data_IF_731033063509
#
_entry.id   IF_731033063509
#
_cell.length_a   1.000
_cell.length_b   1.000
_cell.length_c   1.000
_cell.angle_alpha   90.00
_cell.angle_beta   90.00
_cell.angle_gamma   90.00
#
_symmetry.space_group_name_H-M   'P 1'
#
loop_
_entity.id
_entity.type
_entity.pdbx_description
1 polymer ?
#
# COMPACT_ATOMS: atom_id res chain seq x y z
N UNK A 1 24.31 30.80 34.38
CA UNK A 1 22.53 30.62 35.32
C UNK A 1 22.79 28.52 35.01
N UNK A 2 23.57 28.12 36.42
CA UNK A 2 23.02 27.85 37.76
C UNK A 2 21.56 27.55 37.67
N UNK A 3 21.09 26.15 38.36
CA UNK A 3 20.66 25.80 39.54
C UNK A 3 20.44 24.29 39.19
N UNK A 4 20.92 23.19 39.88
CA UNK A 4 20.43 22.46 41.06
C UNK A 4 19.75 22.10 41.10
N UNK A 5 19.11 20.34 41.02
CA UNK A 5 20.23 19.52 42.16
C UNK A 5 18.70 19.22 43.31
N UNK A 6 18.08 18.11 43.28
CA UNK A 6 17.65 17.62 44.34
C UNK A 6 17.75 15.78 44.28
N UNK A 7 18.49 15.40 45.48
CA UNK A 7 18.42 14.04 45.77
C UNK A 7 17.86 14.37 47.33
N UNK A 8 16.87 13.27 46.93
CA UNK A 8 16.24 13.01 48.16
C UNK A 8 16.83 11.20 48.60
N UNK A 9 17.51 10.91 49.37
CA UNK A 9 17.38 9.48 49.99
C UNK A 9 16.47 9.53 51.15
N UNK A 10 15.68 8.43 51.28
CA UNK A 10 14.69 7.88 52.33
C UNK A 10 15.15 6.79 53.32
N UNK A 11 16.42 6.57 53.91
CA UNK A 11 16.57 5.02 54.07
C UNK A 11 15.47 5.08 55.65
N UNK A 12 14.42 4.03 55.51
CA UNK A 12 13.63 3.34 56.94
C UNK A 12 14.46 2.01 57.20
N UNK A 13 14.85 1.81 57.60
CA UNK A 13 15.31 0.45 58.40
C UNK A 13 14.22 0.20 60.13
N UNK A 14 13.34 -0.77 59.68
CA UNK A 14 12.56 -1.16 61.06
C UNK A 14 12.66 -2.51 61.31
N UNK A 15 13.43 -2.72 61.91
CA UNK A 15 13.77 -4.60 62.65
C UNK A 15 12.43 -4.60 63.21
N UNK A 16 11.91 -5.81 62.71
CA UNK A 16 10.49 -6.06 64.06
C UNK A 16 10.22 -7.44 63.91
N UNK A 17 11.19 -8.15 64.76
CA UNK A 17 11.36 -9.19 65.45
C UNK A 17 9.93 -9.69 65.82
N UNK A 18 9.32 -10.59 65.77
CA UNK A 18 8.43 -11.28 66.32
C UNK A 18 8.74 -12.59 65.73
N UNK A 19 8.75 -13.93 67.20
CA UNK A 19 8.43 -15.34 66.82
C UNK A 19 7.18 -15.71 66.52
N UNK A 20 6.70 -16.22 65.04
CA UNK A 20 5.62 -17.09 65.03
C UNK A 20 5.92 -18.53 64.88
N UNK A 21 5.15 -19.44 65.41
CA UNK A 21 5.22 -20.73 65.33
C UNK A 21 5.05 -21.28 63.89
N UNK A 22 5.70 -22.37 62.89
CA UNK A 22 5.68 -23.04 61.62
C UNK A 22 4.44 -23.85 62.39
N UNK A 23 3.14 -23.41 61.64
CA UNK A 23 2.26 -24.76 61.19
C UNK A 23 2.90 -25.09 59.62
N UNK A 24 2.53 -26.23 59.49
CA UNK A 24 3.32 -26.56 57.82
C UNK A 24 1.81 -26.34 57.41
N UNK A 25 2.01 -25.41 56.50
CA UNK A 25 1.21 -24.81 55.03
C UNK A 25 1.17 -25.70 54.30
N UNK A 26 0.46 -26.68 53.61
CA UNK A 26 0.41 -27.50 52.84
C UNK A 26 0.49 -26.83 51.69
N UNK A 27 1.58 -27.13 50.98
CA UNK A 27 1.89 -26.36 49.23
C UNK A 27 1.18 -27.40 48.62
N UNK A 28 -0.15 -26.66 48.38
CA UNK A 28 -1.24 -26.78 47.25
C UNK A 28 -0.35 -26.52 46.24
N UNK A 29 0.19 -27.39 45.31
CA UNK A 29 0.72 -27.56 44.04
C UNK A 29 -0.45 -26.91 43.18
N UNK A 30 -0.44 -25.72 42.95
CA UNK A 30 -1.25 -25.68 42.14
C UNK A 30 -0.59 -26.20 40.61
N UNK A 31 -0.63 -27.04 39.86
CA UNK A 31 -0.18 -27.65 38.92
C UNK A 31 -0.75 -26.88 38.14
N UNK A 32 -0.39 -25.90 37.71
CA UNK A 32 -0.58 -24.94 35.85
C UNK A 32 -0.39 -25.92 34.82
N UNK A 33 -1.50 -26.23 35.09
CA UNK A 33 -1.58 -27.46 33.16
C UNK A 33 -0.53 -26.50 32.34
N UNK A 34 0.41 -27.22 31.58
CA UNK A 34 1.00 -26.29 30.49
C UNK A 34 -0.52 -25.85 29.66
N UNK A 35 -0.19 -24.14 29.25
CA UNK A 35 -1.07 -24.08 28.36
C UNK A 35 -0.69 -24.39 27.10
N UNK A 36 -1.10 -25.35 26.48
CA UNK A 36 -0.60 -25.85 25.42
C UNK A 36 -1.07 -24.70 24.35
N UNK A 37 -0.07 -23.04 23.80
CA UNK A 37 -0.59 -22.51 23.18
C UNK A 37 -0.32 -23.03 21.56
N UNK A 38 -1.19 -23.47 21.28
CA UNK A 38 -1.53 -24.22 19.66
C UNK A 38 -0.42 -23.13 18.94
N UNK A 39 0.19 -23.16 18.09
CA UNK A 39 0.47 -22.23 17.13
C UNK A 39 -0.74 -21.76 16.40
N UNK A 40 -1.15 -20.36 15.97
CA UNK A 40 -1.99 -20.31 15.20
C UNK A 40 -2.21 -20.54 13.21
N UNK A 41 -3.46 -20.93 13.35
CA UNK A 41 -3.40 -21.84 12.21
C UNK A 41 -3.34 -20.86 10.66
N UNK A 42 -2.62 -21.28 10.60
CA UNK A 42 -2.25 -20.72 8.53
C UNK A 42 -2.95 -21.08 8.04
N UNK A 43 -3.51 -19.99 6.73
CA UNK A 43 -4.14 -20.25 5.77
C UNK A 43 -3.26 -19.90 4.58
N UNK A 44 -3.88 -20.30 3.25
CA UNK A 44 -3.26 -19.35 1.94
C UNK A 44 -4.41 -18.49 1.84
N UNK A 45 -4.03 -17.24 1.44
CA UNK A 45 -4.89 -16.71 0.18
C UNK A 45 -4.16 -16.21 -1.17
N UNK A 46 -5.39 -15.32 -2.13
CA UNK A 46 -5.06 -15.07 -3.14
C UNK A 46 -4.85 -13.74 -3.49
N UNK A 47 -4.23 -12.90 -3.57
CA UNK A 47 -3.21 -12.08 -4.16
C UNK A 47 -3.57 -11.55 -6.02
N UNK A 48 -4.66 -10.56 -6.33
CA UNK A 48 -5.12 -10.11 -7.53
C UNK A 48 -4.54 -9.39 -7.85
N UNK A 49 -3.31 -9.03 -8.91
CA UNK A 49 -2.82 -8.11 -9.40
C UNK A 49 -3.68 -7.40 -10.76
N UNK A 50 -3.74 -6.42 -10.52
CA UNK A 50 -4.87 -6.41 -12.11
C UNK A 50 -4.72 -4.85 -12.24
N UNK A 51 -4.42 -4.76 -13.63
CA UNK A 51 -4.11 -2.98 -14.45
C UNK A 51 -5.64 -2.61 -14.32
N UNK A 52 -5.89 -1.42 -14.89
CA UNK A 52 -6.79 -0.45 -15.05
C UNK A 52 -7.19 -0.91 -16.96
N UNK A 53 -8.28 -0.78 -17.30
CA UNK A 53 -8.57 -1.02 -18.58
C UNK A 53 -8.97 0.08 -19.10
N UNK A 54 -9.09 0.48 -20.33
CA UNK A 54 -9.24 1.43 -20.90
C UNK A 54 -10.77 2.49 -20.06
N UNK A 55 -12.14 2.07 -20.20
CA UNK A 55 -13.15 2.46 -19.21
C UNK A 55 -12.65 3.07 -17.98
N UNK A 56 -11.49 2.34 -17.50
CA UNK A 56 -11.36 3.01 -16.10
C UNK A 56 -11.58 2.37 -15.24
N UNK A 57 -12.22 0.91 -15.37
CA UNK A 57 -12.85 -0.49 -14.60
C UNK A 57 -11.56 -1.32 -13.94
N UNK A 58 -11.53 -2.06 -13.31
CA UNK A 58 -10.54 -3.28 -13.13
C UNK A 58 -11.10 -4.68 -12.88
N UNK A 59 -12.34 -4.46 -13.88
CA UNK A 59 -13.13 -5.92 -14.44
C UNK A 59 -12.81 -7.20 -15.17
N UNK A 60 -11.57 -6.21 -16.11
CA UNK A 60 -11.08 -7.41 -16.95
C UNK A 60 -10.05 -8.29 -16.60
N UNK A 61 -10.25 -9.70 -16.18
CA UNK A 61 -9.65 -10.49 -16.27
C UNK A 61 -8.59 -11.16 -17.00
N UNK A 62 -8.36 -10.43 -18.30
CA UNK A 62 -7.44 -10.55 -18.83
C UNK A 62 -6.08 -9.49 -18.37
N UNK A 63 -6.33 -8.89 -17.63
CA UNK A 63 -5.81 -7.72 -17.23
C UNK A 63 -5.24 -7.57 -16.03
N UNK A 64 -5.68 -9.13 -15.17
CA UNK A 64 -5.27 -9.86 -14.29
C UNK A 64 -4.16 -11.03 -13.87
N UNK A 65 -3.51 -11.07 -12.83
CA UNK A 65 -2.29 -12.06 -12.50
C UNK A 65 -3.02 -12.19 -11.03
N UNK A 66 -2.17 -13.45 -10.58
CA UNK A 66 -2.63 -14.05 -9.52
C UNK A 66 -1.60 -14.45 -9.03
N UNK A 67 -1.31 -14.16 -7.50
CA UNK A 67 -0.04 -15.10 -6.71
C UNK A 67 -1.06 -15.58 -5.40
N UNK A 68 -0.37 -16.59 -4.57
CA UNK A 68 -0.86 -16.83 -3.22
C UNK A 68 0.25 -16.72 -2.35
N UNK A 69 -0.49 -16.21 -1.22
CA UNK A 69 0.34 -16.00 0.22
C UNK A 69 -0.49 -16.83 1.03
N UNK A 70 0.47 -16.86 2.23
CA UNK A 70 0.14 -17.68 3.43
C UNK A 70 0.10 -16.69 4.95
N UNK A 71 -0.76 -16.81 5.48
CA UNK A 71 -0.60 -16.24 6.80
C UNK A 71 -1.38 -16.66 8.06
N UNK A 72 -1.13 -16.07 9.27
CA UNK A 72 -2.13 -16.63 9.88
C UNK A 72 -3.48 -16.23 10.66
N UNK A 73 -4.45 -17.11 10.74
CA UNK A 73 -5.76 -16.53 10.77
C UNK A 73 -6.07 -15.71 12.04
N UNK A 74 -7.03 -14.73 11.59
CA UNK A 74 -6.91 -13.30 12.34
C UNK A 74 -5.96 -12.39 12.15
N UNK A 75 -5.35 -12.57 11.40
CA UNK A 75 -4.31 -11.31 11.08
C UNK A 75 -4.32 -11.15 9.92
N UNK A 76 -3.89 -9.53 9.50
CA UNK A 76 -4.10 -9.01 8.20
C UNK A 76 -3.21 -9.51 7.22
N UNK A 77 -3.81 -9.47 5.68
CA UNK A 77 -3.05 -9.40 4.70
C UNK A 77 -1.95 -9.13 4.54
N UNK A 78 -0.99 -9.57 3.64
CA UNK A 78 0.52 -8.74 3.30
C UNK A 78 0.69 -8.75 2.01
N UNK A 79 -0.87 -8.18 1.31
CA UNK A 79 -0.76 -8.29 0.29
C UNK A 79 0.31 -6.68 -0.48
N UNK A 80 1.23 -7.25 -1.54
CA UNK A 80 2.30 -5.99 -1.84
C UNK A 80 2.12 -5.39 -3.13
N UNK A 81 2.36 -4.53 -3.68
CA UNK A 81 2.30 -4.19 -5.26
C UNK A 81 3.72 -4.21 -5.33
N UNK A 82 3.93 -5.59 -5.71
CA UNK A 82 5.49 -6.31 -6.30
C UNK A 82 5.22 -6.40 -7.94
N UNK A 83 4.33 -6.10 -8.81
CA UNK A 83 4.45 -5.82 -10.24
C UNK A 83 5.41 -4.33 -10.67
N UNK A 84 5.85 -4.67 -11.79
CA UNK A 84 5.81 -2.83 -12.14
C UNK A 84 5.60 -3.74 -13.77
N UNK A 85 4.42 -2.51 -13.73
CA UNK A 85 3.96 -2.28 -15.00
C UNK A 85 4.25 -1.37 -16.03
N UNK A 86 4.86 -1.52 -17.19
CA UNK A 86 4.87 0.11 -18.05
C UNK A 86 3.73 0.39 -17.94
N UNK A 87 3.63 1.92 -17.95
CA UNK A 87 2.70 2.68 -18.01
C UNK A 87 1.69 3.01 -16.70
N UNK A 88 1.99 2.51 -15.49
CA UNK A 88 1.19 2.14 -14.51
C UNK A 88 1.26 2.52 -13.17
N UNK A 89 0.67 2.78 -12.44
CA UNK A 89 0.85 3.28 -11.43
C UNK A 89 0.23 2.20 -10.13
N UNK A 90 1.14 1.92 -8.93
CA UNK A 90 0.51 1.06 -8.01
C UNK A 90 -0.33 2.29 -7.30
N UNK A 91 -1.70 1.10 -6.54
CA UNK A 91 -2.47 1.89 -5.64
C UNK A 91 -1.95 0.74 -4.53
N UNK A 92 -1.86 1.56 -3.42
CA UNK A 92 -1.79 0.49 -2.00
C UNK A 92 -3.23 -0.08 -1.79
N UNK A 93 -2.86 -1.70 -1.69
CA UNK A 93 -3.59 -2.45 -1.11
C UNK A 93 -4.07 -2.11 0.28
N UNK A 94 -5.88 -2.97 -0.09
CA UNK A 94 -6.46 -2.50 0.94
C UNK A 94 -6.17 -4.21 1.71
N UNK A 95 -5.76 -4.33 3.10
CA UNK A 95 -5.58 -5.56 3.86
C UNK A 95 -6.78 -5.75 4.60
N UNK A 96 -7.45 -6.69 4.47
CA UNK A 96 -8.36 -7.73 5.17
C UNK A 96 -7.73 -8.76 6.04
N UNK A 97 -8.65 -9.05 7.16
CA UNK A 97 -8.26 -10.14 8.13
C UNK A 97 -8.44 -11.63 7.21
N UNK A 98 -7.33 -12.68 7.58
CA UNK A 98 -7.31 -13.91 7.39
C UNK A 98 -8.25 -14.85 7.90
N UNK A 99 -9.76 -14.67 7.23
CA UNK A 99 -10.63 -15.54 7.86
C UNK A 99 -10.48 -17.67 7.73
N UNK A 100 -10.90 -17.76 9.07
CA UNK A 100 -10.84 -19.26 9.13
C UNK A 100 -10.80 -20.43 7.55
N UNK A 101 -11.39 -19.85 7.14
CA UNK A 101 -11.88 -20.51 6.00
C UNK A 101 -10.60 -20.18 4.90
N UNK A 102 -9.68 -19.56 5.26
CA UNK A 102 -8.55 -19.10 3.79
C UNK A 102 -9.15 -18.45 2.45
N UNK A 103 -10.45 -18.70 2.63
CA UNK A 103 -11.38 -17.80 1.10
C UNK A 103 -11.08 -16.15 1.08
N UNK A 104 -10.19 -15.89 0.49
CA UNK A 104 -9.85 -14.43 0.66
C UNK A 104 -9.05 -14.45 -0.57
N UNK A 105 -9.34 -13.14 -1.28
CA UNK A 105 -8.75 -12.33 -2.90
C UNK A 105 -8.69 -11.55 -2.13
N UNK A 106 -7.59 -10.99 -2.31
CA UNK A 106 -6.75 -9.09 -2.14
C UNK A 106 -6.80 -8.68 -3.17
N UNK A 107 -7.32 -7.08 -3.51
CA UNK A 107 -6.84 -6.79 -4.63
C UNK A 107 -5.67 -6.24 -4.99
N UNK A 108 -4.99 -5.76 -5.79
CA UNK A 108 -3.70 -4.55 -5.77
C UNK A 108 -4.33 -3.88 -6.81
N UNK A 109 -4.30 -3.16 -7.36
CA UNK A 109 -4.77 -2.23 -8.59
C UNK A 109 -3.88 -1.06 -8.93
N UNK A 110 -3.47 -1.32 -10.18
CA UNK A 110 -2.70 -0.65 -10.95
C UNK A 110 -3.10 0.33 -11.88
N UNK A 111 -3.18 1.88 -11.29
CA UNK A 111 -4.02 2.86 -12.42
C UNK A 111 -3.14 3.20 -13.59
N UNK A 112 -3.56 3.47 -14.77
CA UNK A 112 -2.92 3.81 -16.01
C UNK A 112 -2.61 5.68 -15.46
N UNK A 113 -1.60 5.48 -15.91
CA UNK A 113 -0.35 6.74 -15.67
C UNK A 113 -1.36 7.88 -16.90
N UNK A 114 -1.06 9.26 -16.53
CA UNK A 114 -1.66 10.38 -17.29
C UNK A 114 -0.54 10.92 -18.00
N UNK A 115 -0.43 10.83 -19.13
CA UNK A 115 0.72 12.07 -19.66
C UNK A 115 -0.01 13.14 -20.75
N UNK A 116 0.87 13.99 -20.80
CA UNK A 116 -0.19 15.59 -21.12
C UNK A 116 0.98 15.63 -22.34
N UNK A 117 0.36 16.05 -23.42
CA UNK A 117 1.17 16.29 -24.98
C UNK A 117 0.51 18.00 -24.89
N UNK A 118 1.91 18.62 -24.74
CA UNK A 118 1.97 20.17 -25.48
C UNK A 118 1.93 20.54 -27.34
N UNK A 119 0.63 21.08 -27.62
CA UNK A 119 0.69 21.58 -28.79
C UNK A 119 0.68 23.19 -29.30
N UNK A 120 2.44 22.96 -30.25
CA UNK A 120 2.30 24.19 -30.22
C UNK A 120 1.89 24.48 -32.07
N UNK A 121 0.64 25.37 -32.12
CA UNK A 121 0.43 25.59 -33.13
C UNK A 121 1.02 26.80 -34.27
N UNK A 122 1.88 27.46 -33.46
CA UNK A 122 2.77 28.68 -34.13
C UNK A 122 2.43 29.78 -33.74
N UNK A 123 1.57 29.82 -33.14
CA UNK A 123 0.64 31.03 -32.40
C UNK A 123 0.36 30.66 -31.01
N UNK A 124 1.48 31.34 -29.86
CA UNK A 124 1.18 31.42 -28.62
C UNK A 124 -0.08 30.82 -27.73
N UNK A 125 -1.40 31.83 -28.45
CA UNK A 125 -2.50 32.25 -27.77
C UNK A 125 -3.25 31.30 -28.13
N UNK A 126 -2.82 30.46 -28.91
CA UNK A 126 -3.67 29.21 -29.93
C UNK A 126 -3.36 27.55 -29.19
N UNK A 127 -2.04 27.83 -28.28
CA UNK A 127 -1.27 26.92 -28.16
C UNK A 127 -1.95 25.92 -26.87
N UNK A 128 -2.14 24.93 -26.93
CA UNK A 128 -2.47 24.03 -25.33
C UNK A 128 -2.27 22.77 -25.38
N UNK A 129 -3.06 22.41 -24.40
CA UNK A 129 -2.48 20.81 -23.74
C UNK A 129 -3.36 19.89 -23.90
N UNK A 130 -3.48 18.82 -24.42
CA UNK A 130 -4.43 17.28 -23.80
C UNK A 130 -3.52 16.04 -22.97
N UNK A 131 -4.40 15.90 -22.48
CA UNK A 131 -3.92 15.06 -21.38
C UNK A 131 -4.79 13.26 -21.91
N UNK A 132 -3.92 12.36 -21.78
CA UNK A 132 -3.99 10.88 -22.08
C UNK A 132 -3.83 10.12 -21.09
N UNK A 133 -4.67 8.97 -20.94
CA UNK A 133 -4.11 7.62 -20.31
C UNK A 133 -3.08 6.57 -21.04
N UNK A 134 -2.40 6.38 -20.43
CA UNK A 134 -0.78 4.86 -20.87
C UNK A 134 -2.18 4.13 -22.24
N UNK A 135 -1.79 4.00 -23.15
CA UNK A 135 -2.26 3.03 -24.26
C UNK A 135 -3.71 3.02 -24.62
N UNK A 136 -3.88 4.41 -24.73
CA UNK A 136 -5.31 5.39 -25.24
C UNK A 136 -4.51 5.93 -26.68
N UNK A 137 -5.07 5.37 -28.22
CA UNK A 137 -4.88 6.10 -29.20
C UNK A 137 -5.08 7.86 -28.89
N UNK A 138 -3.83 8.32 -28.90
CA UNK A 138 -4.11 10.25 -29.63
C UNK A 138 -4.96 9.99 -30.96
N UNK A 139 -5.88 10.86 -30.70
CA UNK A 139 -6.50 11.26 -32.24
C UNK A 139 -5.41 12.40 -32.43
N UNK A 140 -5.45 12.64 -33.84
CA UNK A 140 -4.75 14.18 -34.24
C UNK A 140 -5.86 15.36 -33.80
N UNK A 141 -5.21 16.38 -33.57
CA UNK A 141 -6.17 17.14 -33.40
C UNK A 141 -6.16 18.15 -34.44
N UNK A 142 -7.32 18.98 -34.25
CA UNK A 142 -7.97 19.79 -35.24
C UNK A 142 -6.96 20.66 -35.94
N UNK A 143 -6.78 20.94 -36.93
CA UNK A 143 -5.93 21.62 -37.58
C UNK A 143 -6.33 23.40 -37.10
N UNK A 144 -5.26 24.10 -37.09
CA UNK A 144 -5.24 25.00 -36.30
C UNK A 144 -5.60 26.03 -37.43
N UNK A 145 -6.73 27.39 -36.96
CA UNK A 145 -6.61 28.64 -38.00
C UNK A 145 -5.98 29.72 -37.79
N UNK A 146 -4.89 29.78 -38.52
CA UNK A 146 -4.29 31.12 -37.99
C UNK A 146 -3.93 32.14 -39.32
N UNK A 147 -4.67 33.47 -39.07
CA UNK A 147 -4.93 34.38 -40.33
C UNK A 147 -3.32 34.50 -40.89
N UNK A 148 -3.10 33.94 -41.89
CA UNK A 148 -2.12 34.43 -43.15
C UNK A 148 -0.83 33.34 -42.97
N UNK A 149 -1.60 32.44 -42.14
CA UNK A 149 -0.85 30.67 -42.20
C UNK A 149 -1.22 29.92 -42.93
N UNK A 150 -0.97 28.35 -43.65
CA UNK A 150 -1.56 27.51 -44.02
C UNK A 150 -0.63 25.69 -43.03
N UNK A 151 -1.80 25.62 -42.16
CA UNK A 151 -1.19 24.67 -42.02
C UNK A 151 -0.87 23.10 -42.84
N UNK A 152 0.22 22.99 -42.25
CA UNK A 152 0.90 21.72 -43.12
C UNK A 152 0.52 19.90 -42.79
N UNK A 153 0.84 20.27 -41.14
CA UNK A 153 0.94 18.55 -40.57
C UNK A 153 1.03 18.86 -38.84
N UNK A 154 0.66 18.22 -37.85
CA UNK A 154 1.35 18.22 -36.74
C UNK A 154 2.80 16.96 -36.93
N UNK A 155 4.02 17.72 -36.36
CA UNK A 155 5.08 17.11 -36.04
C UNK A 155 4.96 16.92 -34.60
N UNK A 156 5.48 15.68 -34.65
CA UNK A 156 6.23 14.91 -33.43
C UNK A 156 7.41 15.33 -32.81
N UNK A 157 7.77 15.91 -31.82
CA UNK A 157 9.07 16.43 -31.52
C UNK A 157 9.23 15.70 -29.35
N UNK A 158 9.89 15.03 -29.89
CA UNK A 158 10.41 14.39 -28.39
C UNK A 158 11.06 15.87 -27.35
N UNK A 159 11.57 15.43 -26.13
CA UNK A 159 12.23 15.96 -25.57
C UNK A 159 13.45 16.53 -25.74
N UNK A 160 14.24 15.40 -26.69
CA UNK A 160 15.43 16.61 -27.48
C UNK A 160 15.34 17.35 -28.48
N UNK A 161 14.16 17.44 -29.00
CA UNK A 161 13.62 18.06 -29.88
C UNK A 161 13.58 17.69 -31.60
N UNK A 162 13.78 16.73 -31.47
CA UNK A 162 14.23 15.73 -33.10
C UNK A 162 12.40 14.99 -33.22
#
# INVERSE_FOLDING_TARGET
>A
MKKKGFRLLLSFALICSMLATALPAAVYATDSAPSIQTAPATRTYKVRHVRQSLDGTYNDESMAEYETLTGNVGQKTEATANRNYEGFQALVPEQVEIAPSGDITVSVYYARKEFTTYFKTGDPNQDFYETFLYGTNQSTPAQPNIPGKIFQNWEYVDENGV
#
